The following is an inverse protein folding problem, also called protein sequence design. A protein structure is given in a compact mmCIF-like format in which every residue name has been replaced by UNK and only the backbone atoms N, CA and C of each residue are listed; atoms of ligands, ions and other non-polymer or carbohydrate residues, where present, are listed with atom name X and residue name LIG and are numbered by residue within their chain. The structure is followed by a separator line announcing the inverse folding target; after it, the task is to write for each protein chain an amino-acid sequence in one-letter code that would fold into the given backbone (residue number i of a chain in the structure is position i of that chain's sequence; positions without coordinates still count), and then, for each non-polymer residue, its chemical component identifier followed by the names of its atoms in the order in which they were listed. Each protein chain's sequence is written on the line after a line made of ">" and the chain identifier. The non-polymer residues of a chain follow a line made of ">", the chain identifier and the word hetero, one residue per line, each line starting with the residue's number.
data_IF_631077886476
#
_entry.id   IF_631077886476
#
_cell.length_a   1.000
_cell.length_b   1.000
_cell.length_c   1.000
_cell.angle_alpha   90.00
_cell.angle_beta   90.00
_cell.angle_gamma   90.00
#
_symmetry.space_group_name_H-M   'P 1'
#
loop_
_entity.id
_entity.type
_entity.pdbx_description
1 polymer ?
#
# COMPACT_ATOMS: atom_id res chain seq x y z
N UNK A 1 13.27 -7.00 -14.11
CA UNK A 1 13.88 -8.39 -13.22
C UNK A 1 12.79 -7.84 -11.96
N UNK A 2 12.59 -8.86 -11.26
CA UNK A 2 11.52 -9.21 -9.83
C UNK A 2 12.83 -9.38 -8.63
N UNK A 3 12.53 -8.60 -7.60
CA UNK A 3 13.63 -8.67 -6.70
C UNK A 3 12.85 -8.46 -5.46
N UNK A 4 13.30 -9.29 -4.25
CA UNK A 4 13.07 -8.69 -2.95
C UNK A 4 14.62 -7.72 -2.36
N UNK A 5 13.87 -6.54 -1.44
CA UNK A 5 14.61 -5.99 -1.00
C UNK A 5 14.62 -5.77 0.25
N UNK A 6 15.78 -5.21 0.99
CA UNK A 6 15.33 -5.17 2.58
C UNK A 6 15.85 -3.39 2.28
N UNK A 7 15.33 -2.77 1.64
CA UNK A 7 15.71 -1.22 1.87
C UNK A 7 14.12 -0.41 2.35
N UNK A 8 14.57 1.00 2.41
CA UNK A 8 13.49 2.28 2.58
C UNK A 8 12.71 2.27 1.30
N UNK A 9 11.62 2.16 0.54
CA UNK A 9 11.13 2.64 -0.44
C UNK A 9 11.17 3.96 -0.84
N UNK A 10 11.33 4.69 -0.10
CA UNK A 10 11.81 5.83 -0.56
C UNK A 10 12.83 5.97 -0.98
N UNK A 11 13.92 5.34 -1.15
CA UNK A 11 15.18 5.07 -1.72
C UNK A 11 14.85 4.31 -2.54
N UNK A 12 14.00 3.79 -2.95
CA UNK A 12 14.33 2.99 -4.46
C UNK A 12 14.88 3.78 -5.59
N UNK A 13 15.38 2.57 -6.54
CA UNK A 13 15.76 3.53 -7.32
C UNK A 13 14.84 3.61 -8.79
N UNK A 14 13.65 2.52 -8.02
CA UNK A 14 12.38 2.73 -9.13
C UNK A 14 11.67 3.93 -9.34
N UNK A 15 10.95 4.28 -11.00
CA UNK A 15 10.28 5.41 -11.10
C UNK A 15 9.18 5.09 -10.33
N UNK A 16 8.17 4.44 -9.90
CA UNK A 16 7.63 4.32 -9.55
C UNK A 16 7.52 3.52 -7.98
N UNK A 17 7.19 4.37 -6.67
CA UNK A 17 6.61 3.69 -5.80
C UNK A 17 5.30 3.47 -4.93
N UNK A 18 4.94 2.72 -4.74
CA UNK A 18 3.53 1.83 -4.21
C UNK A 18 3.35 2.81 -2.93
N UNK A 19 2.31 3.49 -3.01
CA UNK A 19 1.84 3.90 -1.66
C UNK A 19 0.57 3.04 -1.23
N UNK A 20 -0.01 2.40 0.15
CA UNK A 20 -1.05 1.53 0.47
C UNK A 20 -1.86 2.56 0.98
N UNK A 21 -2.67 2.37 0.36
CA UNK A 21 -4.21 3.56 0.81
C UNK A 21 -5.47 2.95 1.25
N UNK A 22 -6.28 3.74 1.45
CA UNK A 22 -7.63 3.36 2.42
C UNK A 22 -8.25 4.18 1.28
N UNK A 23 -9.87 4.28 0.81
CA UNK A 23 -10.80 4.75 0.31
C UNK A 23 -11.64 5.82 0.42
N UNK A 24 -11.15 6.70 2.22
CA UNK A 24 -12.15 7.46 3.07
C UNK A 24 -11.17 8.75 3.46
N UNK A 25 -9.74 8.61 2.52
CA UNK A 25 -9.49 10.10 2.93
C UNK A 25 -8.04 10.13 4.11
N UNK A 26 -7.91 9.21 4.57
CA UNK A 26 -7.07 9.16 5.77
C UNK A 26 -5.41 8.36 5.43
N UNK A 27 -4.92 8.96 5.57
CA UNK A 27 -3.07 8.64 5.77
C UNK A 27 -3.03 8.75 7.36
N UNK A 28 -2.98 8.16 8.38
CA UNK A 28 -2.50 8.70 9.89
C UNK A 28 -1.71 7.53 10.52
N UNK A 29 -1.44 6.96 9.42
CA UNK A 29 0.20 5.91 10.21
C UNK A 29 0.56 5.04 9.07
N UNK A 30 1.44 3.84 9.66
CA UNK A 30 2.24 3.64 8.55
C UNK A 30 3.52 4.34 7.44
N UNK A 31 3.28 3.49 6.57
CA UNK A 31 3.83 4.16 5.16
C UNK A 31 2.94 5.13 4.83
N UNK A 32 1.73 5.25 4.72
CA UNK A 32 0.83 6.45 4.27
C UNK A 32 1.45 7.22 4.74
N UNK A 33 1.34 7.16 6.08
CA UNK A 33 1.51 8.88 7.05
C UNK A 33 2.94 9.17 6.29
N UNK A 34 3.59 8.63 6.46
CA UNK A 34 5.13 9.01 5.62
C UNK A 34 5.04 9.42 4.04
N UNK A 35 4.27 8.72 3.42
CA UNK A 35 3.70 9.63 1.96
C UNK A 35 3.33 10.60 2.31
N UNK A 36 2.00 11.25 3.24
CA UNK A 36 1.19 12.31 3.37
C UNK A 36 2.35 13.36 3.59
N UNK A 37 3.24 13.06 4.71
CA UNK A 37 4.57 13.85 5.06
C UNK A 37 5.23 15.09 3.78
N UNK A 38 5.96 13.75 3.22
CA UNK A 38 6.73 13.77 2.02
C UNK A 38 6.04 14.44 1.17
N UNK A 39 4.52 14.11 0.98
CA UNK A 39 3.87 15.13 -0.88
C UNK A 39 2.38 14.97 -0.16
N UNK A 40 2.46 16.37 0.52
CA UNK A 40 1.56 16.87 1.01
C UNK A 40 -0.12 17.25 0.23
N UNK A 41 0.70 17.79 -0.89
CA UNK A 41 0.18 18.28 -2.34
C UNK A 41 -0.86 17.11 -3.00
N UNK A 42 0.06 15.73 -2.88
CA UNK A 42 -0.18 14.45 -3.27
C UNK A 42 -1.42 14.37 -2.21
N UNK A 43 -1.44 14.13 -0.93
CA UNK A 43 -2.24 14.03 0.29
C UNK A 43 -3.46 14.75 0.10
N UNK A 44 -3.56 15.92 -0.48
CA UNK A 44 -4.62 16.92 -0.87
C UNK A 44 -5.47 16.24 -1.84
N UNK A 45 -4.92 15.66 -2.34
CA UNK A 45 -6.05 15.51 -3.99
C UNK A 45 -6.54 13.74 -3.42
N UNK A 46 -5.38 13.23 -2.93
CA UNK A 46 -6.17 12.14 -2.19
C UNK A 46 -7.27 12.10 -1.71
N UNK A 47 -7.18 13.11 -1.06
CA UNK A 47 -8.52 13.59 -0.13
C UNK A 47 -9.90 13.96 -0.61
N UNK A 48 -9.90 14.69 -1.83
CA UNK A 48 -10.56 15.34 -2.98
C UNK A 48 -11.17 13.97 -3.49
N UNK A 49 -10.28 12.61 -3.80
CA UNK A 49 -10.57 11.52 -4.70
C UNK A 49 -11.08 10.98 -4.22
N UNK A 50 -11.51 10.16 -2.91
CA UNK A 50 -11.83 9.73 -1.60
C UNK A 50 -13.29 10.64 -1.18
N UNK A 51 -13.40 11.68 -1.43
CA UNK A 51 -14.32 12.10 -1.25
C UNK A 51 -15.15 12.42 -2.14
N UNK A 52 -14.75 12.39 -3.52
CA UNK A 52 -15.87 12.36 -4.49
C UNK A 52 -16.20 10.99 -5.11
N UNK A 53 -15.96 9.56 -4.63
CA UNK A 53 -15.68 8.33 -4.69
C UNK A 53 -15.47 7.75 -6.12
N UNK A 54 -14.12 8.58 -6.35
CA UNK A 54 -13.15 8.43 -7.61
C UNK A 54 -12.55 7.67 -7.24
N UNK A 55 -11.83 7.19 -6.02
CA UNK A 55 -10.70 6.17 -5.65
C UNK A 55 -11.70 5.00 -4.50
N UNK A 56 -11.77 3.56 -5.26
CA UNK A 56 -11.84 2.54 -4.94
C UNK A 56 -11.22 1.84 -5.30
N UNK A 57 -11.46 -0.40 -4.35
CA UNK A 57 -10.33 -0.61 -4.55
C UNK A 57 -10.39 -1.23 -5.76
N UNK A 58 -9.19 -1.94 -6.78
CA UNK A 58 -9.18 -1.79 -8.50
C UNK A 58 -9.02 -0.79 -8.84
N UNK A 59 -9.32 0.28 -8.57
CA UNK A 59 -9.11 1.82 -9.01
C UNK A 59 -7.40 2.14 -8.19
N UNK A 60 -6.83 2.12 -9.26
CA UNK A 60 -5.65 3.13 -9.02
C UNK A 60 -5.25 4.37 -9.86
N UNK A 61 -4.20 4.99 -8.61
CA UNK A 61 -3.89 6.51 -8.91
C UNK A 61 -2.46 6.84 -8.71
N UNK A 62 -2.10 7.26 -10.32
CA UNK A 62 -0.76 7.35 -10.02
C UNK A 62 -0.75 9.50 -9.68
N UNK A 63 0.02 9.60 -8.65
CA UNK A 63 0.50 10.66 -8.78
C UNK A 63 1.91 11.25 -9.30
N UNK A 64 1.84 11.95 -9.77
CA UNK A 64 3.29 12.18 -10.70
C UNK A 64 4.25 13.49 -10.50
N UNK A 65 5.44 13.07 -9.21
CA UNK A 65 5.60 14.38 -8.69
C UNK A 65 7.36 14.82 -9.60
N UNK A 66 8.18 15.69 -9.58
CA UNK A 66 9.06 16.14 -9.82
C UNK A 66 10.15 14.76 -9.79
N UNK A 67 10.32 14.25 -8.70
CA UNK A 67 11.38 13.17 -8.36
C UNK A 67 10.82 11.74 -8.54
N UNK A 68 9.71 11.34 -8.00
CA UNK A 68 9.39 10.03 -7.69
C UNK A 68 7.56 10.57 -8.41
N UNK A 69 7.52 8.72 -8.95
CA UNK A 69 6.19 8.96 -9.65
C UNK A 69 5.66 8.02 -8.02
N UNK A 70 4.30 8.52 -7.60
CA UNK A 70 3.80 8.04 -6.13
C UNK A 70 2.15 6.59 -7.11
N UNK A 71 2.07 5.33 -7.06
CA UNK A 71 1.37 4.68 -7.16
C UNK A 71 0.41 4.50 -5.87
N UNK A 72 -0.83 5.13 -5.92
CA UNK A 72 -1.93 4.84 -4.48
C UNK A 72 -2.69 4.05 -4.94
N UNK A 73 -2.58 3.21 -4.39
CA UNK A 73 -3.23 1.29 -4.31
C UNK A 73 -3.98 0.77 -2.96
N UNK A 74 -4.98 1.15 -3.13
CA UNK A 74 -6.54 1.00 -2.43
C UNK A 74 -6.12 -0.75 -1.79
N UNK A 75 -5.49 -0.86 -0.45
CA UNK A 75 -5.89 -2.13 0.44
C UNK A 75 -6.25 -1.99 1.02
N UNK A 76 -7.41 -1.23 1.53
CA UNK A 76 -8.45 -1.18 2.60
C UNK A 76 -9.52 -0.25 2.24
N UNK A 77 -10.97 -0.60 2.55
CA UNK A 77 -12.05 0.40 1.91
C UNK A 77 -12.34 1.57 3.24
N UNK A 78 -12.51 1.03 4.30
CA UNK A 78 -11.98 2.46 5.21
C UNK A 78 -10.83 1.48 6.50
N UNK A 79 -9.77 2.87 7.05
CA UNK A 79 -8.46 2.42 7.75
C UNK A 79 -8.60 1.87 9.15
N UNK A 80 -10.17 1.72 9.89
CA UNK A 80 -10.35 0.94 10.75
C UNK A 80 -10.36 -0.69 10.69
N UNK A 81 -10.74 -0.86 9.18
CA UNK A 81 -10.88 -2.33 9.16
C UNK A 81 -9.47 -2.98 8.45
N UNK A 82 -9.76 -4.33 8.42
CA UNK A 82 -8.25 -4.72 7.77
C UNK A 82 -8.37 -4.73 6.41
N UNK A 83 -7.76 -5.03 6.01
CA UNK A 83 -7.54 -4.96 4.78
C UNK A 83 -8.26 -7.11 3.76
N UNK A 84 -8.36 -7.12 2.97
CA UNK A 84 -8.67 -8.18 2.59
C UNK A 84 -7.74 -8.50 1.15
N UNK A 85 -7.61 -10.23 1.01
CA UNK A 85 -6.64 -10.94 -0.35
C UNK A 85 -7.41 -10.24 -1.55
N UNK A 86 -8.61 -10.19 -2.01
CA UNK A 86 -9.26 -9.42 -3.26
C UNK A 86 -9.36 -8.55 -3.58
N UNK A 87 -9.13 -7.68 -2.19
CA UNK A 87 -8.66 -6.05 -2.25
C UNK A 87 -6.88 -6.06 -3.27
N UNK A 88 -6.51 -6.84 -2.86
CA UNK A 88 -4.87 -7.01 -3.04
C UNK A 88 -5.34 -7.37 -4.61
N UNK A 89 -5.40 -8.25 -5.01
CA UNK A 89 -5.75 -9.06 -6.31
C UNK A 89 -6.20 -8.29 -7.17
N UNK A 90 -7.32 -7.26 -7.07
CA UNK A 90 -7.85 -6.37 -8.34
C UNK A 90 -6.84 -5.06 -8.18
N UNK A 91 -6.49 -4.83 -7.55
CA UNK A 91 -5.31 -3.82 -7.71
C UNK A 91 -4.15 -4.42 -8.63
N UNK A 92 -3.58 -5.88 -7.93
CA UNK A 92 -2.71 -5.98 -8.77
C UNK A 92 -2.89 -6.56 -10.41
N UNK A 93 -4.03 -6.73 -10.46
CA UNK A 93 -4.87 -7.23 -11.88
C UNK A 93 -5.05 -5.81 -12.61
N UNK A 94 -5.19 -4.74 -12.16
CA UNK A 94 -5.17 -3.65 -12.51
C UNK A 94 -3.74 -2.77 -12.77
N UNK A 95 -3.14 -3.10 -12.15
CA UNK A 95 -1.86 -2.70 -12.40
C UNK A 95 -1.15 -3.45 -13.52
N UNK A 96 -1.18 -4.77 -13.34
CA UNK A 96 -0.66 -5.02 -14.95
C UNK A 96 -1.30 -5.00 -16.00
N UNK A 97 -3.15 -4.86 -15.92
CA UNK A 97 -3.75 -3.94 -17.17
C UNK A 97 -3.61 -2.93 -17.84
N UNK A 98 -2.68 -2.06 -16.94
CA UNK A 98 -2.26 -0.53 -17.18
C UNK A 98 -1.12 -0.29 -17.53
N UNK A 99 -0.09 -0.79 -16.64
CA UNK A 99 1.41 -0.36 -16.28
C UNK A 99 2.06 0.40 -17.44
N UNK A 100 1.55 -0.39 -18.45
CA UNK A 100 2.77 0.36 -20.23
C UNK A 100 1.85 0.91 -20.60
N UNK A 101 0.66 1.39 -20.80
CA UNK A 101 -0.03 2.80 -20.88
C UNK A 101 0.12 3.56 -20.29
N UNK A 102 0.65 3.38 -18.82
CA UNK A 102 0.68 4.37 -17.89
C UNK A 102 2.33 4.40 -17.69
N UNK A 103 2.98 4.07 -18.62
CA UNK A 103 4.64 4.42 -19.31
C UNK A 103 5.29 4.46 -17.67
N UNK A 104 5.10 3.12 -17.26
CA UNK A 104 5.50 2.91 -15.79
C UNK A 104 6.15 1.62 -16.49
N UNK A 105 7.74 1.75 -16.07
CA UNK A 105 8.99 1.19 -16.41
C UNK A 105 9.50 0.58 -15.09
N UNK A 106 9.65 1.27 -14.15
CA UNK A 106 9.65 -0.15 -12.77
C UNK A 106 9.34 0.49 -11.91
N UNK A 107 9.21 -0.13 -10.96
CA UNK A 107 8.03 0.05 -9.74
C UNK A 107 8.27 -0.84 -8.49
N UNK A 108 8.51 -0.02 -7.33
CA UNK A 108 8.84 -0.51 -6.10
C UNK A 108 7.44 -0.84 -5.01
N UNK A 109 7.02 -1.86 -4.54
CA UNK A 109 5.95 -2.39 -3.74
C UNK A 109 6.60 -2.63 -2.39
N UNK A 110 5.62 -2.11 -1.26
CA UNK A 110 5.51 -2.98 0.41
C UNK A 110 4.96 -3.73 0.34
N UNK A 111 4.98 -4.77 1.20
CA UNK A 111 4.11 -5.96 1.79
C UNK A 111 2.67 -5.41 1.73
N UNK A 112 1.77 -5.73 0.40
CA UNK A 112 0.48 -5.13 0.44
C UNK A 112 -0.32 -5.87 1.20
N UNK A 113 -1.31 -4.63 2.02
CA UNK A 113 -2.13 -5.13 2.86
C UNK A 113 -1.48 -5.99 4.25
N UNK A 114 0.08 -5.92 4.47
CA UNK A 114 0.25 -6.87 5.77
C UNK A 114 0.27 -5.38 6.76
N UNK A 115 0.88 -6.23 8.03
CA UNK A 115 0.96 -5.24 9.07
C UNK A 115 -0.44 -4.73 9.74
N UNK A 116 -1.17 -3.18 9.55
CA UNK A 116 -2.14 -2.62 9.58
C UNK A 116 -3.41 -2.91 9.09
N UNK A 117 -2.77 -3.79 7.91
CA UNK A 117 -4.21 -4.64 7.24
C UNK A 117 -4.46 -6.41 7.41
N UNK A 118 -3.50 -7.01 8.47
CA UNK A 118 -3.44 -7.85 8.94
C UNK A 118 -3.33 -9.43 7.83
N UNK A 119 -2.99 -9.25 6.54
CA UNK A 119 -2.70 -9.99 5.94
C UNK A 119 -1.26 -10.88 6.12
N UNK A 120 -1.59 -11.86 5.95
CA UNK A 120 -0.35 -12.84 5.94
C UNK A 120 1.00 -12.52 5.29
N UNK A 121 2.11 -12.45 5.10
CA UNK A 121 2.82 -12.13 4.08
C UNK A 121 3.26 -13.48 2.94
N UNK A 122 3.62 -14.53 4.04
CA UNK A 122 4.43 -15.78 3.21
C UNK A 122 3.08 -16.46 2.67
N UNK A 123 2.19 -16.85 3.34
CA UNK A 123 1.34 -17.65 2.82
C UNK A 123 -0.06 -16.84 2.12
N UNK A 124 -0.60 -15.93 2.26
CA UNK A 124 -1.34 -14.99 1.48
C UNK A 124 -0.60 -14.09 0.03
N UNK A 125 -0.01 -12.67 0.82
CA UNK A 125 0.26 -11.97 -0.25
C UNK A 125 1.32 -12.34 -1.34
N UNK A 126 2.82 -12.65 -0.35
CA UNK A 126 3.68 -12.88 -1.51
C UNK A 126 3.21 -13.88 -2.84
N UNK A 127 3.00 -15.25 -2.50
CA UNK A 127 2.57 -16.18 -4.22
C UNK A 127 1.61 -14.98 -4.37
N UNK A 128 0.38 -14.62 -4.36
CA UNK A 128 -0.40 -13.56 -5.25
C UNK A 128 0.48 -12.53 -5.41
N UNK A 129 1.20 -11.37 -5.09
CA UNK A 129 2.24 -10.88 -5.58
C UNK A 129 3.44 -11.33 -6.39
N UNK A 130 3.78 -12.72 -6.42
CA UNK A 130 4.67 -13.43 -7.60
C UNK A 130 3.83 -13.76 -8.35
N UNK A 131 2.20 -14.58 -8.59
CA UNK A 131 1.72 -14.63 -9.87
C UNK A 131 1.31 -13.51 -10.45
N UNK A 132 1.46 -11.98 -10.26
CA UNK A 132 0.90 -10.91 -10.87
C UNK A 132 1.98 -10.63 -11.23
N UNK A 133 3.42 -10.33 -10.69
CA UNK A 133 4.40 -8.85 -11.03
C UNK A 133 5.59 -9.74 -11.27
N UNK A 134 6.18 -11.09 -11.63
CA UNK A 134 7.51 -11.94 -11.51
C UNK A 134 7.65 -11.76 -12.94
N UNK A 135 6.89 -12.07 -13.92
CA UNK A 135 7.00 -12.08 -14.99
C UNK A 135 6.66 -10.91 -16.00
N UNK A 136 7.06 -9.75 -15.36
CA UNK A 136 6.38 -8.65 -16.07
C UNK A 136 7.82 -7.92 -16.64
N UNK A 137 7.82 -7.68 -17.78
CA UNK A 137 8.96 -7.08 -18.50
C UNK A 137 9.45 -5.48 -18.18
N UNK A 138 9.21 -5.50 -16.29
CA UNK A 138 10.01 -4.42 -16.15
C UNK A 138 10.60 -4.75 -15.09
N UNK A 139 11.31 -3.57 -14.40
CA UNK A 139 11.76 -3.96 -13.47
C UNK A 139 10.99 -3.21 -11.60
N UNK A 140 10.64 -4.53 -10.99
CA UNK A 140 9.69 -4.77 -9.96
C UNK A 140 10.78 -5.17 -8.56
N UNK A 141 11.00 -4.07 -7.68
CA UNK A 141 10.95 -3.89 -6.62
C UNK A 141 9.85 -4.69 -5.08
N UNK A 142 10.16 -5.61 -3.95
CA UNK A 142 9.18 -5.79 -3.37
C UNK A 142 9.98 -5.82 -1.71
N UNK A 143 9.93 -4.86 -1.36
CA UNK A 143 10.03 -4.39 0.22
C UNK A 143 10.30 -5.04 1.28
N UNK A 144 10.63 -5.97 1.71
CA UNK A 144 10.56 -6.93 2.77
C UNK A 144 10.79 -5.98 3.62
N UNK A 145 9.61 -5.75 5.01
CA UNK A 145 10.34 -5.57 6.16
C UNK A 145 10.43 -6.31 7.31
N UNK A 146 11.39 -6.98 7.86
CA UNK A 146 11.25 -7.71 9.00
C UNK A 146 10.79 -7.32 10.29
N UNK A 147 9.82 -8.11 10.86
CA UNK A 147 8.96 -6.95 11.58
C UNK A 147 9.31 -5.95 12.67
N UNK A 148 8.64 -4.62 12.82
CA UNK A 148 8.28 -4.12 13.42
C UNK A 148 7.20 -4.09 14.30
N UNK A 149 6.21 -4.59 14.39
CA UNK A 149 5.09 -4.58 14.88
C UNK A 149 4.54 -6.00 14.97
N UNK A 150 4.95 -6.86 15.84
CA UNK A 150 4.47 -7.51 17.25
C UNK A 150 4.49 -6.73 18.33
N UNK A 151 4.51 -5.81 18.08
CA UNK A 151 4.52 -4.47 19.22
C UNK A 151 3.92 -3.25 18.91
N UNK A 152 2.86 -3.39 19.54
CA UNK A 152 2.12 -1.70 20.52
C UNK A 152 0.96 -1.09 19.95
N UNK A 153 0.01 -1.91 19.33
CA UNK A 153 -1.18 -1.09 18.59
C UNK A 153 -2.51 -1.58 19.09
N UNK A 154 -2.40 -2.80 19.59
CA UNK A 154 -3.46 -3.87 20.25
C UNK A 154 -4.14 -4.28 21.64
N UNK A 155 -3.04 -3.74 22.14
CA UNK A 155 -2.49 -4.39 24.34
C UNK A 155 -3.33 -2.61 24.78
N UNK A 156 -4.20 -2.37 23.90
CA UNK A 156 -4.93 -0.98 24.96
C UNK A 156 -5.94 -0.72 25.05
N UNK A 157 -7.43 -1.55 25.03
CA UNK A 157 -9.22 -1.96 24.73
C UNK A 157 -9.10 -2.51 25.48
N UNK A 158 -8.67 -3.61 26.19
CA UNK A 158 -9.40 -4.61 27.00
C UNK A 158 -9.34 -4.50 28.98
N UNK A 159 -8.60 -3.50 29.03
CA UNK A 159 -8.40 -3.69 30.68
C UNK A 159 -9.39 -2.58 30.98
N UNK A 160 -10.39 -2.25 30.90
CA UNK A 160 -11.02 -1.04 31.97
C UNK A 160 -12.55 -1.49 31.59
N UNK A 161 -13.28 -2.56 32.24
CA UNK A 161 -14.20 -2.40 33.20
C UNK A 161 -14.45 -3.83 34.08
N UNK A 162 -15.20 -3.49 35.21
CA UNK A 162 -14.96 -5.02 36.30
C UNK A 162 -13.94 -4.54 37.36
N UNK A 163 -14.16 -3.88 38.42
CA UNK A 163 -15.01 -3.51 39.52
C UNK A 163 -15.11 -2.88 39.85
N UNK A 164 -16.25 -2.32 40.73
CA UNK A 164 -16.74 -2.01 41.54
C UNK A 164 -18.62 -1.74 42.23
N UNK A 165 -18.40 -2.40 43.07
CA UNK A 165 -18.99 -2.68 43.99
C UNK A 165 -19.26 -3.84 45.12
#
# INVERSE_FOLDING_TARGET
>A
MFMYVQQDIFKSPAQVIVNTVNTVGVMGKGIAKRYKEIYPDMYKQYQKFCEQHLLDVGKLWIYKSDTKWILNFPTKKHWRNPSKIEYIEQGLKKFVETYEEKGITSVSFPQLGCGNGGLDWDSEVRPLMEKYLKDLPIDVFVHIYKDRLASAEHMNRSFRRTEAR
#
